data_IF_816744948897
#
_entry.id   IF_816744948897
#
_cell.length_a   1.000
_cell.length_b   1.000
_cell.length_c   1.000
_cell.angle_alpha   90.00
_cell.angle_beta   90.00
_cell.angle_gamma   90.00
#
_symmetry.space_group_name_H-M   'P 1'
#
loop_
_entity.id
_entity.type
_entity.pdbx_description
1 polymer ?
#
# COMPACT_ATOMS: atom_id res chain seq x y z
N UNK A 1 -6.11 -47.99 36.16
CA UNK A 1 -6.44 -47.49 37.78
C UNK A 1 -6.26 -46.40 37.97
N UNK A 2 -6.13 -46.32 39.27
CA UNK A 2 -6.08 -44.21 39.97
C UNK A 2 -5.40 -43.28 39.41
N UNK A 3 -5.98 -42.02 39.33
CA UNK A 3 -6.54 -41.53 40.43
C UNK A 3 -7.32 -40.00 39.93
N UNK A 4 -8.04 -39.05 40.44
CA UNK A 4 -8.70 -38.32 41.22
C UNK A 4 -8.06 -36.97 40.61
N UNK A 5 -8.56 -35.60 40.29
CA UNK A 5 -9.30 -34.63 41.05
C UNK A 5 -9.59 -33.72 40.18
N UNK A 6 -10.57 -32.84 39.86
CA UNK A 6 -11.84 -32.07 40.06
C UNK A 6 -11.22 -30.79 41.57
N UNK A 7 -11.40 -29.70 41.04
CA UNK A 7 -12.27 -29.00 41.10
C UNK A 7 -12.08 -27.38 40.45
N UNK A 8 -13.55 -27.12 39.95
CA UNK A 8 -13.87 -25.53 39.43
C UNK A 8 -14.06 -25.25 40.67
N UNK A 9 -13.71 -23.43 40.74
CA UNK A 9 -15.34 -22.23 41.08
C UNK A 9 -14.49 -20.51 41.01
N UNK A 10 -15.30 -20.03 39.80
CA UNK A 10 -15.98 -18.95 39.57
C UNK A 10 -15.95 -17.89 40.39
N UNK A 11 -15.72 -16.74 40.79
CA UNK A 11 -16.91 -16.13 40.63
C UNK A 11 -16.07 -14.17 41.07
N UNK A 12 -16.06 -13.37 40.34
CA UNK A 12 -16.37 -11.79 40.50
C UNK A 12 -16.96 -11.15 41.99
N UNK A 13 -16.59 -10.39 42.50
CA UNK A 13 -16.76 -8.63 42.46
C UNK A 13 -16.08 -7.60 43.37
N UNK A 14 -16.56 -6.25 42.90
CA UNK A 14 -16.35 -5.21 43.83
C UNK A 14 -15.06 -4.68 44.57
N UNK A 15 -14.95 -3.44 43.82
CA UNK A 15 -14.56 -1.87 44.53
C UNK A 15 -14.40 -1.97 46.10
N UNK A 16 -13.60 -1.03 46.00
CA UNK A 16 -13.87 0.57 46.98
C UNK A 16 -12.45 1.16 46.88
N UNK A 17 -12.31 2.72 46.75
CA UNK A 17 -11.02 3.34 46.81
C UNK A 17 -10.66 4.34 48.60
N UNK A 18 -9.43 4.25 48.28
CA UNK A 18 -9.27 6.24 48.87
C UNK A 18 -8.18 6.51 48.97
N UNK A 19 -7.98 7.66 48.88
CA UNK A 19 -6.95 8.64 48.95
C UNK A 19 -6.42 8.95 50.09
N UNK A 20 -5.33 9.52 50.62
CA UNK A 20 -5.04 9.97 51.33
C UNK A 20 -3.18 10.16 51.55
N UNK A 21 -2.91 11.94 51.29
CA UNK A 21 -2.24 12.33 51.64
C UNK A 21 -1.10 12.12 52.56
N UNK A 22 0.22 12.88 52.17
CA UNK A 22 1.43 13.71 53.05
C UNK A 22 1.65 13.56 54.18
N UNK A 23 2.61 13.96 54.64
CA UNK A 23 3.49 14.61 55.96
C UNK A 23 4.63 13.74 56.46
N UNK A 24 6.02 14.08 56.72
CA UNK A 24 6.63 15.24 56.58
C UNK A 24 7.86 14.97 56.58
N UNK A 25 8.99 15.93 55.86
CA UNK A 25 10.80 15.97 56.89
C UNK A 25 10.65 15.59 57.85
N UNK A 26 11.94 14.98 57.67
CA UNK A 26 13.10 15.05 58.85
C UNK A 26 14.45 14.73 57.95
N UNK A 27 15.22 16.52 58.25
CA UNK A 27 16.51 16.38 57.64
C UNK A 27 17.67 15.75 59.30
N UNK A 28 18.47 15.02 58.72
CA UNK A 28 19.54 14.81 59.08
C UNK A 28 20.46 14.51 58.79
N UNK A 29 21.73 15.79 58.96
CA UNK A 29 23.16 15.87 58.22
C UNK A 29 23.89 15.29 59.00
N UNK A 30 24.98 14.27 58.51
CA UNK A 30 26.46 13.92 58.87
C UNK A 30 26.56 13.64 57.52
N UNK A 31 27.86 14.52 57.13
CA UNK A 31 29.25 14.34 57.09
C UNK A 31 30.25 12.96 55.62
N UNK A 32 31.41 13.41 54.86
CA UNK A 32 31.45 13.01 53.52
C UNK A 32 32.31 11.80 54.33
N UNK A 33 31.86 10.16 53.05
CA UNK A 33 33.33 9.21 53.21
C UNK A 33 32.81 9.35 51.51
N UNK A 34 34.62 9.38 50.97
CA UNK A 34 34.61 9.10 49.77
C UNK A 34 33.92 7.77 48.70
N UNK A 35 33.52 8.15 48.34
CA UNK A 35 33.83 6.68 46.39
C UNK A 35 32.60 6.88 45.43
N UNK A 36 33.54 7.34 44.32
CA UNK A 36 32.75 6.81 43.14
C UNK A 36 31.94 8.29 42.21
N UNK A 37 33.09 9.12 42.15
CA UNK A 37 32.17 9.76 40.68
C UNK A 37 32.17 8.88 39.69
N UNK A 38 30.82 7.99 39.70
CA UNK A 38 30.14 7.69 38.52
C UNK A 38 29.70 9.12 38.39
N UNK A 39 29.96 9.66 36.78
CA UNK A 39 29.45 10.31 36.05
C UNK A 39 28.07 9.99 35.57
N UNK A 40 26.91 9.61 35.96
CA UNK A 40 25.92 10.32 35.87
C UNK A 40 26.02 10.66 34.55
N UNK A 41 26.37 10.55 33.03
CA UNK A 41 26.26 10.96 31.60
C UNK A 41 24.72 10.91 31.47
N UNK A 42 24.09 11.99 31.83
CA UNK A 42 22.33 12.46 31.84
C UNK A 42 22.42 11.72 30.57
N UNK A 43 21.65 10.77 29.98
CA UNK A 43 21.23 10.21 28.59
C UNK A 43 20.68 11.66 28.00
N UNK A 44 22.01 11.92 27.08
CA UNK A 44 21.90 12.68 26.25
C UNK A 44 21.39 12.79 24.74
N UNK A 45 20.44 13.61 24.13
CA UNK A 45 20.15 13.67 22.75
C UNK A 45 21.14 13.75 22.33
N UNK A 46 21.15 12.88 21.22
CA UNK A 46 22.47 13.39 20.29
C UNK A 46 22.13 13.21 18.96
N UNK A 47 22.54 14.02 18.18
CA UNK A 47 21.89 14.44 16.86
C UNK A 47 22.46 13.37 15.60
N UNK A 48 21.69 12.64 14.98
CA UNK A 48 22.43 11.85 14.02
C UNK A 48 22.89 12.41 12.61
N UNK A 49 24.32 11.76 11.89
CA UNK A 49 24.30 12.67 10.89
C UNK A 49 24.37 11.48 9.91
N UNK A 50 24.75 10.27 9.46
CA UNK A 50 24.01 9.89 8.51
C UNK A 50 23.73 8.55 9.13
N UNK A 51 22.62 7.35 8.60
CA UNK A 51 22.56 6.12 9.07
C UNK A 51 23.36 4.80 7.67
N UNK A 52 24.61 4.62 8.58
CA UNK A 52 25.18 3.67 7.57
C UNK A 52 24.64 2.69 7.36
N UNK A 53 23.84 1.60 8.33
CA UNK A 53 23.76 -0.09 7.71
C UNK A 53 22.50 -0.35 8.51
N UNK A 54 22.23 -1.14 8.70
CA UNK A 54 21.04 -2.50 8.95
C UNK A 54 21.90 -3.23 9.25
N UNK A 55 21.42 -3.90 10.18
CA UNK A 55 21.08 -5.53 10.86
C UNK A 55 19.93 -6.01 11.51
N UNK A 56 19.69 -7.34 11.52
CA UNK A 56 18.80 -7.76 12.13
C UNK A 56 19.36 -8.52 13.76
N UNK A 57 18.59 -8.87 14.48
CA UNK A 57 18.81 -9.24 15.78
C UNK A 57 17.89 -10.10 15.90
N UNK A 58 17.63 -11.02 17.34
CA UNK A 58 16.82 -11.77 17.98
C UNK A 58 16.63 -12.82 16.92
N UNK A 59 17.07 -13.51 16.17
CA UNK A 59 16.99 -14.44 14.95
C UNK A 59 16.33 -13.92 13.85
N UNK A 60 16.87 -12.29 13.40
CA UNK A 60 16.13 -11.71 11.98
C UNK A 60 14.43 -10.76 12.54
N UNK A 61 14.23 -10.55 13.65
CA UNK A 61 13.11 -10.06 14.05
C UNK A 61 13.28 -8.73 14.30
N UNK A 62 13.71 -8.30 14.71
CA UNK A 62 14.25 -6.92 15.44
C UNK A 62 15.44 -6.00 14.74
N UNK A 63 15.17 -5.01 13.69
CA UNK A 63 16.14 -4.15 13.05
C UNK A 63 17.04 -3.30 14.23
N UNK A 64 18.25 -3.05 13.82
CA UNK A 64 19.20 -2.16 14.47
C UNK A 64 19.78 -1.63 13.43
N UNK A 65 20.11 -0.30 12.93
CA UNK A 65 20.31 1.07 12.38
C UNK A 65 22.08 1.29 12.73
N UNK A 66 23.12 1.13 11.81
CA UNK A 66 24.34 1.34 12.36
C UNK A 66 24.72 2.94 12.13
N UNK A 67 24.48 3.68 13.49
CA UNK A 67 24.37 5.40 13.39
C UNK A 67 25.73 6.31 13.24
N UNK A 68 25.97 7.13 12.69
CA UNK A 68 27.03 8.07 12.08
C UNK A 68 26.27 9.20 13.02
N UNK A 69 26.86 9.44 14.34
CA UNK A 69 26.98 10.71 14.83
C UNK A 69 27.46 11.59 14.80
N UNK A 70 26.74 12.94 14.96
CA UNK A 70 27.27 14.70 13.94
C UNK A 70 27.93 14.75 14.80
N UNK A 71 29.21 15.59 14.14
CA UNK A 71 30.78 15.60 15.03
C UNK A 71 31.38 14.50 15.38
N UNK A 72 31.15 13.58 15.35
CA UNK A 72 31.96 12.17 15.92
C UNK A 72 32.47 11.30 14.74
N UNK A 73 33.72 10.47 15.16
CA UNK A 73 34.17 9.78 13.72
C UNK A 73 33.51 8.26 13.63
N UNK A 74 33.78 7.99 12.83
CA UNK A 74 32.91 6.71 12.10
C UNK A 74 33.73 5.17 13.26
N UNK A 75 34.31 5.30 14.14
CA UNK A 75 35.03 4.71 15.14
C UNK A 75 34.00 4.97 16.37
N UNK A 76 33.18 5.87 16.07
CA UNK A 76 32.00 6.09 17.44
C UNK A 76 30.64 5.61 17.00
N UNK A 77 30.75 4.83 15.99
CA UNK A 77 29.14 4.62 15.08
C UNK A 77 28.53 3.56 16.27
N UNK A 78 27.32 3.25 17.03
CA UNK A 78 26.41 2.74 17.37
C UNK A 78 25.54 1.97 16.67
N UNK A 79 25.33 0.65 17.21
CA UNK A 79 24.09 0.12 16.73
C UNK A 79 22.96 0.62 17.42
N UNK A 80 22.12 1.10 16.75
CA UNK A 80 20.81 1.67 17.50
C UNK A 80 19.55 1.22 17.14
N UNK A 81 18.44 0.92 18.49
CA UNK A 81 17.12 -0.01 17.94
C UNK A 81 16.15 1.31 17.28
N UNK A 82 15.34 1.16 16.25
CA UNK A 82 14.34 2.10 15.90
C UNK A 82 13.80 3.39 16.88
N UNK A 83 13.63 2.37 18.09
CA UNK A 83 12.78 3.47 19.08
C UNK A 83 13.69 4.73 19.23
N UNK A 84 15.38 4.60 19.16
CA UNK A 84 16.47 5.93 19.96
C UNK A 84 16.33 6.80 18.17
N UNK A 85 15.71 6.27 17.37
CA UNK A 85 15.83 7.14 16.16
C UNK A 85 14.04 7.51 16.05
N UNK A 86 13.85 7.67 16.61
CA UNK A 86 12.24 8.69 16.38
C UNK A 86 12.26 9.71 16.00
N UNK A 87 13.03 10.49 16.31
CA UNK A 87 13.40 12.01 15.54
C UNK A 87 13.60 12.21 14.07
N UNK A 88 14.47 11.12 13.82
CA UNK A 88 15.30 11.30 12.50
C UNK A 88 15.24 9.62 11.33
N UNK A 89 13.45 9.27 11.78
CA UNK A 89 13.06 8.75 10.95
C UNK A 89 12.77 8.74 9.62
N UNK A 90 13.52 10.05 9.51
CA UNK A 90 13.22 10.27 7.67
C UNK A 90 14.65 9.47 7.17
N UNK A 91 16.28 10.04 8.05
CA UNK A 91 17.15 9.54 7.21
C UNK A 91 16.82 7.78 7.17
N UNK A 92 15.79 7.17 8.06
CA UNK A 92 16.42 5.72 7.79
C UNK A 92 15.36 5.32 6.86
N UNK A 93 14.41 5.83 6.27
CA UNK A 93 13.69 5.65 5.53
C UNK A 93 14.86 6.06 4.26
N UNK A 94 15.52 6.91 4.08
CA UNK A 94 16.00 7.34 2.84
C UNK A 94 17.29 6.17 2.36
N UNK A 95 18.17 5.91 3.51
CA UNK A 95 18.95 4.72 3.65
C UNK A 95 18.27 3.83 3.41
N UNK A 96 16.71 3.34 3.72
CA UNK A 96 16.28 2.09 3.11
C UNK A 96 15.87 1.82 1.89
N UNK A 97 15.31 3.07 1.17
CA UNK A 97 15.08 3.52 -0.17
C UNK A 97 16.65 3.28 -1.14
N UNK A 98 17.79 4.11 -0.08
CA UNK A 98 19.05 3.60 -1.49
C UNK A 98 19.38 2.12 -1.22
N UNK A 99 18.98 1.55 0.02
CA UNK A 99 19.48 -0.09 0.10
C UNK A 99 19.15 -0.91 -0.81
N UNK A 100 17.61 -0.74 -0.84
CA UNK A 100 16.34 -1.65 -1.34
C UNK A 100 16.72 -0.79 -3.33
N UNK A 101 16.95 -0.17 -3.33
CA UNK A 101 17.11 0.42 -4.75
C UNK A 101 18.70 -0.83 -5.37
N UNK A 102 19.72 -0.32 -4.63
CA UNK A 102 20.64 -0.99 -4.73
C UNK A 102 20.82 -2.25 -4.72
N UNK A 103 20.10 -3.20 -3.90
CA UNK A 103 19.77 -4.77 -4.17
C UNK A 103 18.64 -5.01 -6.13
N UNK A 104 18.16 -4.27 -6.47
CA UNK A 104 17.21 -4.26 -7.41
C UNK A 104 17.99 -4.10 -8.85
N UNK A 105 19.06 -3.31 -8.85
CA UNK A 105 20.13 -2.80 -9.59
C UNK A 105 21.20 -4.04 -9.81
N UNK A 106 21.05 -4.34 -11.20
CA UNK A 106 21.97 -5.38 -11.56
C UNK A 106 23.59 -4.90 -11.56
N UNK A 107 24.84 -5.70 -11.42
CA UNK A 107 26.25 -5.50 -10.92
C UNK A 107 26.31 -4.36 -11.73
N UNK A 108 26.47 -4.37 -13.23
CA UNK A 108 26.72 -3.19 -14.09
C UNK A 108 26.46 -1.59 -13.98
N UNK A 109 25.10 -1.53 -13.25
CA UNK A 109 24.58 -0.83 -12.68
C UNK A 109 24.84 -0.23 -11.40
N UNK A 110 25.30 -0.85 -10.48
CA UNK A 110 25.67 -0.30 -9.25
C UNK A 110 27.18 0.23 -9.54
N UNK A 111 28.13 -0.06 -10.71
CA UNK A 111 29.35 0.32 -10.64
C UNK A 111 29.27 1.82 -11.75
N UNK A 112 27.89 2.23 -11.95
CA UNK A 112 27.54 3.61 -12.37
C UNK A 112 27.02 4.72 -11.90
N UNK A 113 27.02 3.93 -10.66
CA UNK A 113 26.33 4.98 -9.53
C UNK A 113 27.81 6.17 -9.27
N UNK A 114 27.33 7.34 -8.78
CA UNK A 114 28.20 8.33 -8.87
C UNK A 114 28.50 8.17 -7.76
N UNK A 115 29.77 7.99 -6.94
CA UNK A 115 30.57 7.78 -5.83
C UNK A 115 29.96 9.27 -4.82
N UNK A 116 28.96 9.08 -3.61
CA UNK A 116 28.66 10.42 -3.10
C UNK A 116 29.03 11.79 -3.16
N UNK A 117 29.10 12.40 -4.00
CA UNK A 117 29.47 13.90 -3.77
C UNK A 117 28.33 14.23 -3.48
N UNK A 118 28.30 15.34 -2.65
CA UNK A 118 27.41 16.42 -1.83
C UNK A 118 27.39 17.56 -3.06
N UNK A 119 26.31 17.22 -3.70
CA UNK A 119 24.79 17.85 -4.28
C UNK A 119 24.47 18.47 -3.06
N UNK A 120 24.22 19.82 -3.51
CA UNK A 120 23.26 20.43 -2.55
C UNK A 120 21.95 20.14 -2.28
N UNK A 121 21.18 20.29 -1.15
CA UNK A 121 20.01 19.75 -1.01
C UNK A 121 18.97 20.58 -2.06
N UNK A 122 18.38 19.97 -2.62
CA UNK A 122 17.15 20.59 -3.84
C UNK A 122 16.52 21.63 -3.02
N UNK A 123 15.86 22.31 -3.51
CA UNK A 123 14.90 23.57 -2.32
C UNK A 123 13.81 22.36 -2.75
N UNK A 124 12.49 22.75 -1.66
CA UNK A 124 11.36 21.87 -1.69
C UNK A 124 10.39 21.86 -2.92
N UNK A 125 10.56 23.37 -3.47
CA UNK A 125 10.13 23.47 -4.80
C UNK A 125 10.75 22.44 -6.05
N UNK A 126 11.81 22.46 -5.87
CA UNK A 126 12.47 21.91 -6.72
C UNK A 126 12.55 19.96 -6.95
N UNK A 127 11.96 19.80 -5.41
CA UNK A 127 12.35 18.01 -5.20
C UNK A 127 10.33 18.47 -5.29
N UNK A 128 9.48 18.92 -4.93
CA UNK A 128 8.06 18.72 -5.82
C UNK A 128 8.04 18.50 -6.87
N UNK A 129 8.66 19.56 -7.83
CA UNK A 129 8.95 19.91 -9.43
C UNK A 129 9.23 18.55 -9.94
N UNK A 130 10.84 18.12 -9.54
CA UNK A 130 11.22 16.91 -9.98
C UNK A 130 10.43 16.00 -10.09
N UNK A 131 9.71 15.85 -8.76
CA UNK A 131 8.24 14.47 -8.44
C UNK A 131 7.44 14.58 -9.71
N UNK A 132 7.21 15.54 -9.49
CA UNK A 132 5.75 15.62 -10.65
C UNK A 132 6.08 15.44 -12.38
N UNK A 133 7.53 15.57 -12.33
CA UNK A 133 8.02 15.67 -14.08
C UNK A 133 8.35 13.96 -13.87
N UNK A 134 8.46 13.35 -13.06
CA UNK A 134 9.10 11.73 -13.13
C UNK A 134 7.51 11.30 -13.04
N UNK A 135 6.70 11.57 -12.27
CA UNK A 135 5.11 11.07 -12.47
C UNK A 135 4.61 11.10 -13.94
N UNK A 136 4.54 12.63 -14.15
CA UNK A 136 4.67 12.29 -15.87
C UNK A 136 5.36 12.15 -17.29
N UNK A 137 6.41 11.66 -17.13
CA UNK A 137 7.39 10.65 -17.70
C UNK A 137 6.36 9.60 -18.52
N UNK A 138 5.84 8.89 -17.67
CA UNK A 138 4.57 8.19 -18.27
C UNK A 138 3.48 8.75 -18.47
N UNK A 139 3.03 8.09 -20.16
CA UNK A 139 1.77 8.45 -21.10
C UNK A 139 0.26 8.13 -19.83
N UNK A 140 -0.33 9.06 -20.05
CA UNK A 140 -1.46 9.50 -19.35
C UNK A 140 -1.74 11.00 -19.26
N UNK A 141 -3.12 11.16 -18.35
CA UNK A 141 -3.50 12.17 -17.51
C UNK A 141 -2.78 13.04 -16.65
N UNK A 142 -2.51 13.65 -16.83
CA UNK A 142 -1.40 14.62 -15.80
C UNK A 142 -1.85 14.00 -14.11
N UNK A 143 -0.84 14.51 -13.23
CA UNK A 143 -0.46 14.11 -12.17
C UNK A 143 0.16 15.32 -11.68
N UNK A 144 -0.78 15.59 -10.75
CA UNK A 144 0.08 17.55 -10.10
C UNK A 144 0.49 16.99 -8.62
N UNK A 145 1.89 17.63 -7.93
CA UNK A 145 2.24 17.44 -7.09
C UNK A 145 1.67 18.74 -5.86
N UNK A 146 1.36 18.93 -5.10
CA UNK A 146 1.09 19.94 -3.89
C UNK A 146 1.28 19.34 -2.51
N UNK A 147 2.28 20.16 -1.60
CA UNK A 147 2.60 20.08 -0.19
C UNK A 147 2.02 21.68 0.24
N UNK A 148 1.37 22.13 1.44
CA UNK A 148 1.03 23.26 1.23
C UNK A 148 0.94 23.18 2.81
N UNK A 149 1.50 21.59 3.44
CA UNK A 149 1.38 21.46 4.45
C UNK A 149 2.31 21.89 5.59
N UNK A 150 3.58 20.84 4.87
CA UNK A 150 4.93 20.75 6.08
C UNK A 150 5.91 20.81 4.76
N UNK A 151 7.13 20.62 5.07
CA UNK A 151 8.61 20.75 4.57
C UNK A 151 8.94 19.49 3.87
N UNK A 152 8.02 18.53 3.89
CA UNK A 152 8.68 17.08 3.37
C UNK A 152 8.13 17.24 2.11
N UNK A 153 9.21 16.44 1.04
CA UNK A 153 9.54 16.33 -0.09
C UNK A 153 8.89 14.86 -0.46
N UNK A 154 8.60 14.54 -2.05
CA UNK A 154 8.07 13.04 -2.24
C UNK A 154 9.28 12.41 -1.87
N UNK A 155 8.91 10.99 -1.51
CA UNK A 155 9.63 10.17 -1.39
C UNK A 155 11.15 10.00 -2.20
N UNK A 156 12.05 10.03 -1.75
CA UNK A 156 13.13 9.92 -2.61
C UNK A 156 14.11 8.54 -2.88
N UNK A 157 14.48 8.74 -4.42
CA UNK A 157 14.55 7.30 -4.75
C UNK A 157 13.31 6.28 -5.50
N UNK A 158 11.98 6.99 -5.11
CA UNK A 158 10.67 6.31 -6.06
C UNK A 158 10.43 6.08 -7.29
N UNK A 159 10.30 5.19 -7.83
CA UNK A 159 10.48 4.94 -9.36
C UNK A 159 8.89 4.64 -9.44
N UNK A 160 8.42 5.39 -10.61
CA UNK A 160 6.95 5.59 -11.16
C UNK A 160 7.40 4.27 -12.65
N UNK A 161 6.00 3.23 -12.24
CA UNK A 161 5.96 2.25 -12.94
C UNK A 161 4.23 1.69 -13.70
N UNK A 162 4.23 1.82 -14.74
CA UNK A 162 2.93 1.31 -14.91
C UNK A 162 2.71 0.05 -15.28
N UNK A 163 4.16 -1.24 -14.96
CA UNK A 163 3.94 -2.44 -14.98
C UNK A 163 4.35 -3.04 -13.99
N UNK A 164 3.79 -4.18 -13.03
CA UNK A 164 4.91 -4.31 -12.26
C UNK A 164 6.23 -4.89 -12.86
N UNK A 165 7.08 -4.87 -11.95
CA UNK A 165 8.57 -5.76 -11.86
C UNK A 165 8.47 -6.90 -11.11
N UNK A 166 9.31 -7.98 -11.74
CA UNK A 166 9.48 -9.22 -11.26
C UNK A 166 10.56 -9.71 -10.16
N UNK A 167 10.26 -9.56 -8.93
CA UNK A 167 11.22 -9.98 -7.94
C UNK A 167 12.60 -11.29 -8.54
N UNK A 168 13.57 -11.61 -8.02
CA UNK A 168 14.88 -12.11 -8.21
C UNK A 168 14.28 -13.41 -8.18
N UNK A 169 13.14 -14.16 -7.09
CA UNK A 169 12.82 -15.71 -7.27
C UNK A 169 11.18 -15.92 -7.55
N UNK A 170 10.40 -14.56 -8.04
CA UNK A 170 9.38 -14.50 -8.92
C UNK A 170 9.48 -15.39 -10.41
N UNK A 171 8.87 -16.40 -11.12
CA UNK A 171 8.61 -16.58 -12.34
C UNK A 171 7.98 -15.70 -12.92
N UNK A 172 8.21 -15.24 -13.96
CA UNK A 172 7.47 -14.39 -14.70
C UNK A 172 6.66 -15.25 -15.82
N UNK A 173 4.95 -14.53 -16.06
CA UNK A 173 4.27 -15.18 -17.11
C UNK A 173 5.48 -15.33 -18.14
N UNK A 174 5.59 -16.73 -18.92
CA UNK A 174 5.83 -17.04 -20.14
C UNK A 174 4.83 -16.68 -21.08
N UNK A 175 5.20 -15.55 -21.81
CA UNK A 175 4.42 -15.12 -23.16
C UNK A 175 3.82 -15.75 -23.90
N UNK A 176 4.96 -17.00 -24.25
CA UNK A 176 4.48 -18.14 -25.43
C UNK A 176 3.26 -19.16 -24.74
N UNK A 177 3.15 -19.29 -23.23
CA UNK A 177 2.14 -19.79 -23.13
C UNK A 177 0.69 -18.85 -22.33
N UNK A 178 0.93 -17.63 -23.29
CA UNK A 178 -0.41 -16.68 -22.40
C UNK A 178 -1.31 -17.03 -23.34
N UNK A 179 -2.85 -17.39 -22.82
CA UNK A 179 -3.95 -17.88 -23.50
C UNK A 179 -4.69 -15.88 -24.04
N UNK A 180 -4.74 -16.29 -25.84
CA UNK A 180 -5.69 -14.95 -26.20
C UNK A 180 -7.03 -15.91 -26.93
N UNK A 181 -7.39 -14.68 -26.94
CA UNK A 181 -8.64 -15.31 -27.96
C UNK A 181 -8.44 -15.03 -29.45
N UNK A 182 -9.08 -15.43 -30.65
CA UNK A 182 -8.84 -15.47 -32.00
C UNK A 182 -10.07 -14.55 -32.42
N UNK A 183 -10.81 -13.65 -31.71
CA UNK A 183 -11.61 -13.01 -31.81
C UNK A 183 -11.37 -11.58 -32.68
N UNK A 184 -12.33 -11.27 -33.45
CA UNK A 184 -11.80 -10.06 -34.51
C UNK A 184 -12.85 -8.62 -33.65
N UNK A 185 -12.06 -7.60 -34.03
CA UNK A 185 -12.55 -6.22 -33.55
C UNK A 185 -14.13 -6.27 -32.94
N UNK A 186 -14.67 -6.71 -32.11
CA UNK A 186 -16.17 -6.35 -31.32
C UNK A 186 -16.84 -7.31 -31.11
N UNK A 187 -16.43 -8.42 -30.93
CA UNK A 187 -16.62 -10.31 -31.26
C UNK A 187 -16.58 -10.48 -30.35
N UNK A 188 -15.66 -9.88 -29.19
CA UNK A 188 -15.53 -10.98 -27.78
C UNK A 188 -16.95 -10.86 -26.91
N UNK A 189 -17.64 -11.94 -27.12
CA UNK A 189 -18.97 -11.93 -26.13
C UNK A 189 -18.63 -12.99 -25.20
N UNK A 190 -19.72 -12.98 -24.00
CA UNK A 190 -19.28 -14.36 -23.37
C UNK A 190 -19.49 -15.65 -23.69
N UNK A 191 -18.65 -16.58 -23.87
CA UNK A 191 -19.21 -17.85 -24.55
C UNK A 191 -18.51 -18.46 -25.38
N UNK A 192 -18.14 -17.31 -26.39
CA UNK A 192 -17.47 -17.17 -27.51
C UNK A 192 -15.80 -16.98 -27.62
N UNK A 193 -15.50 -16.01 -26.72
CA UNK A 193 -14.55 -15.83 -26.55
C UNK A 193 -13.37 -16.64 -25.69
N UNK A 194 -12.12 -16.77 -26.25
CA UNK A 194 -11.56 -18.26 -25.47
C UNK A 194 -11.14 -17.73 -24.26
N UNK A 195 -10.77 -15.90 -24.14
CA UNK A 195 -10.03 -15.59 -22.92
C UNK A 195 -11.39 -15.35 -21.72
N UNK A 196 -13.02 -15.54 -21.91
CA UNK A 196 -13.91 -15.25 -21.27
C UNK A 196 -14.17 -16.86 -20.83
N UNK A 197 -13.70 -17.95 -21.20
CA UNK A 197 -13.86 -19.55 -20.72
C UNK A 197 -14.07 -19.72 -19.40
N UNK A 198 -13.48 -19.00 -18.65
CA UNK A 198 -13.29 -19.44 -16.86
C UNK A 198 -13.97 -18.63 -16.39
N UNK A 199 -14.08 -17.47 -16.88
CA UNK A 199 -15.46 -16.44 -16.57
C UNK A 199 -16.74 -17.32 -16.25
N UNK A 200 -17.10 -18.15 -17.22
CA UNK A 200 -18.18 -18.67 -16.83
C UNK A 200 -18.26 -19.51 -16.14
N UNK A 201 -17.47 -20.36 -15.53
CA UNK A 201 -17.62 -21.27 -14.81
C UNK A 201 -17.19 -20.61 -12.97
N UNK A 202 -16.87 -19.16 -12.81
CA UNK A 202 -17.00 -18.46 -11.58
C UNK A 202 -18.11 -17.65 -11.61
N UNK A 203 -18.54 -16.85 -12.51
CA UNK A 203 -19.64 -16.05 -12.88
C UNK A 203 -21.07 -16.33 -12.93
N UNK A 204 -21.62 -17.23 -11.89
CA UNK A 204 -23.05 -17.41 -11.63
C UNK A 204 -23.81 -16.24 -12.49
N UNK A 205 -23.81 -15.20 -12.50
CA UNK A 205 -24.76 -14.62 -13.40
C UNK A 205 -24.17 -14.57 -14.98
N UNK A 206 -23.41 -15.40 -15.32
CA UNK A 206 -23.19 -15.40 -16.63
C UNK A 206 -23.28 -14.05 -17.57
N UNK A 207 -22.25 -12.71 -17.02
CA UNK A 207 -21.81 -11.69 -17.54
C UNK A 207 -20.54 -11.03 -17.88
N UNK A 208 -20.63 -10.02 -19.42
CA UNK A 208 -19.19 -9.88 -19.40
C UNK A 208 -19.13 -9.48 -17.94
N UNK A 209 -17.31 -8.51 -17.80
CA UNK A 209 -16.70 -8.21 -16.58
C UNK A 209 -17.61 -6.73 -17.06
N UNK A 210 -17.64 -6.46 -18.39
CA UNK A 210 -17.37 -4.59 -18.42
C UNK A 210 -18.83 -4.43 -19.19
N UNK A 211 -19.22 -3.35 -19.26
CA UNK A 211 -20.42 -2.63 -19.89
C UNK A 211 -19.53 -1.83 -20.76
N UNK A 212 -19.87 -1.43 -22.18
CA UNK A 212 -19.00 -0.85 -23.24
C UNK A 212 -18.75 0.16 -23.40
N UNK A 213 -19.20 1.26 -22.64
CA UNK A 213 -18.30 2.05 -21.87
C UNK A 213 -17.07 1.80 -20.92
N UNK A 214 -16.95 0.54 -20.50
CA UNK A 214 -15.66 0.23 -19.87
C UNK A 214 -15.91 -0.01 -17.93
N UNK A 215 -17.20 0.42 -18.11
CA UNK A 215 -17.22 0.34 -16.50
C UNK A 215 -17.80 -1.63 -16.11
N UNK A 216 -17.55 -1.44 -14.82
CA UNK A 216 -17.39 -2.85 -14.46
C UNK A 216 -19.48 -3.49 -14.10
N UNK A 217 -19.60 -4.10 -14.89
CA UNK A 217 -20.42 -4.42 -15.18
C UNK A 217 -21.06 -4.92 -13.02
N UNK A 218 -22.40 -4.63 -12.75
CA UNK A 218 -22.86 -4.92 -11.41
C UNK A 218 -22.90 -5.84 -10.75
N UNK A 219 -23.37 -7.05 -12.00
CA UNK A 219 -23.47 -8.40 -11.85
C UNK A 219 -21.86 -9.36 -11.81
N UNK A 220 -20.68 -8.50 -12.01
CA UNK A 220 -19.31 -9.32 -12.36
C UNK A 220 -18.90 -8.96 -10.54
N UNK A 221 -18.20 -10.70 -10.80
CA UNK A 221 -17.48 -10.98 -9.34
C UNK A 221 -16.39 -10.34 -9.15
N UNK A 222 -15.81 -10.82 -8.21
CA UNK A 222 -14.52 -9.68 -7.85
C UNK A 222 -13.26 -10.22 -8.85
N UNK A 223 -13.25 -11.64 -9.78
CA UNK A 223 -12.54 -11.73 -10.36
C UNK A 223 -12.76 -11.17 -11.74
N UNK A 224 -12.52 -10.49 -12.47
CA UNK A 224 -12.43 -9.43 -13.72
C UNK A 224 -11.64 -10.12 -14.99
N UNK A 225 -11.62 -11.05 -16.13
CA UNK A 225 -11.48 -11.20 -16.95
C UNK A 225 -11.02 -10.13 -18.37
N UNK A 226 -9.86 -9.99 -18.60
CA UNK A 226 -9.22 -9.65 -20.13
C UNK A 226 -8.96 -10.44 -20.92
N UNK A 227 -8.96 -9.79 -22.13
CA UNK A 227 -8.50 -10.00 -23.05
C UNK A 227 -6.86 -9.99 -22.97
N UNK A 228 -6.13 -10.39 -23.65
CA UNK A 228 -4.70 -9.90 -23.90
C UNK A 228 -3.94 -9.05 -24.80
N UNK A 229 -3.10 -8.28 -25.20
CA UNK A 229 -2.47 -7.79 -26.43
C UNK A 229 -2.38 -8.69 -27.47
N UNK A 230 -2.08 -10.12 -26.84
CA UNK A 230 -1.95 -11.07 -28.38
C UNK A 230 -3.31 -11.05 -28.79
N UNK A 231 -4.71 -10.61 -28.52
CA UNK A 231 -6.08 -10.92 -28.87
C UNK A 231 -5.56 -10.33 -30.54
N UNK A 232 -6.58 -10.91 -31.50
CA UNK A 232 -7.42 -10.27 -32.69
C UNK A 232 -8.23 -9.28 -32.43
N UNK A 233 -8.76 -9.22 -31.12
CA UNK A 233 -10.04 -7.88 -30.58
C UNK A 233 -9.42 -6.37 -30.68
N UNK A 234 -8.31 -6.06 -30.72
CA UNK A 234 -7.94 -5.11 -31.05
C UNK A 234 -7.93 -4.06 -29.78
N UNK A 235 -6.96 -2.62 -29.13
CA UNK A 235 -7.36 -2.29 -28.13
C UNK A 235 -8.67 -1.67 -27.86
N UNK A 236 -9.67 -1.51 -28.52
CA UNK A 236 -10.97 -1.26 -28.02
C UNK A 236 -11.80 -2.31 -28.13
N UNK A 237 -11.73 -3.48 -27.68
CA UNK A 237 -11.87 -4.25 -26.94
C UNK A 237 -13.15 -4.22 -25.48
N UNK A 238 -14.28 -4.93 -25.34
CA UNK A 238 -14.95 -4.78 -24.10
C UNK A 238 -13.65 -4.88 -22.92
N UNK A 239 -13.42 -6.04 -23.28
CA UNK A 239 -12.59 -6.95 -22.35
C UNK A 239 -11.43 -6.53 -22.27
N UNK A 240 -10.68 -4.90 -22.45
CA UNK A 240 -9.64 -4.53 -21.86
C UNK A 240 -9.48 -3.05 -21.34
N UNK A 241 -10.86 -3.26 -20.11
CA UNK A 241 -11.05 -1.69 -19.66
C UNK A 241 -10.21 -1.19 -18.95
N UNK A 242 -8.74 -1.80 -18.25
CA UNK A 242 -8.28 -1.45 -17.78
C UNK A 242 -6.55 -0.79 -18.27
N UNK A 243 -6.47 -2.10 -19.58
CA UNK A 243 -5.83 -1.78 -20.73
C UNK A 243 -5.81 -0.04 -20.82
N UNK A 244 -6.70 0.45 -20.98
CA UNK A 244 -6.51 1.72 -21.39
C UNK A 244 -6.00 2.73 -20.90
N UNK A 245 -5.15 2.43 -19.51
CA UNK A 245 -4.61 2.68 -18.60
C UNK A 245 -5.56 4.17 -17.82
N UNK A 246 -4.79 4.76 -17.06
CA UNK A 246 -5.70 5.70 -15.77
C UNK A 246 -6.28 6.92 -17.15
N UNK A 247 -7.19 6.95 -17.17
CA UNK A 247 -8.43 8.33 -17.83
C UNK A 247 -8.98 9.67 -16.70
N UNK A 248 -8.21 9.62 -15.95
CA UNK A 248 -8.38 10.74 -14.77
C UNK A 248 -7.36 11.62 -14.08
N UNK A 249 -7.21 13.07 -14.62
CA UNK A 249 -6.03 13.81 -14.17
C UNK A 249 -6.29 13.67 -12.33
N UNK A 250 -5.21 13.82 -12.18
CA UNK A 250 -5.07 13.12 -10.36
C UNK A 250 -4.18 14.31 -9.64
N UNK A 251 -4.09 14.62 -8.22
CA UNK A 251 -3.15 15.36 -7.52
C UNK A 251 -2.70 14.86 -6.27
N UNK A 252 -1.53 14.34 -6.37
CA UNK A 252 -0.71 14.06 -5.32
C UNK A 252 -0.63 15.18 -4.34
N UNK A 253 -1.55 14.96 -2.87
CA UNK A 253 -1.24 16.23 -2.28
C UNK A 253 -1.11 15.68 -0.51
N UNK A 254 -0.14 16.41 -0.11
CA UNK A 254 -0.09 16.55 1.35
C UNK A 254 -1.19 16.63 2.47
N UNK A 255 -1.29 15.70 3.12
CA UNK A 255 -2.48 16.09 3.86
C UNK A 255 -1.67 15.54 5.42
N UNK A 256 -2.15 16.92 6.59
CA UNK A 256 -1.55 16.93 7.86
C UNK A 256 -1.15 15.43 8.52
N UNK A 257 -2.08 14.65 8.74
CA UNK A 257 -2.21 13.62 9.49
C UNK A 257 -1.58 12.42 8.71
N UNK A 258 -2.65 12.07 7.54
CA UNK A 258 -2.43 10.74 6.66
C UNK A 258 -0.92 10.90 6.14
N UNK A 259 -0.26 11.59 5.80
CA UNK A 259 0.64 11.60 4.97
C UNK A 259 0.72 12.16 3.31
N UNK A 260 1.22 11.68 2.46
CA UNK A 260 0.55 11.66 0.91
C UNK A 260 -0.71 11.05 1.02
N UNK A 261 -1.71 12.02 -0.22
CA UNK A 261 -2.93 10.98 -0.52
C UNK A 261 -3.20 11.65 -2.17
N UNK A 262 -4.08 10.98 -2.42
CA UNK A 262 -4.36 11.43 -3.74
C UNK A 262 -5.94 12.32 -4.24
N UNK A 263 -6.09 12.78 -4.61
CA UNK A 263 -7.72 13.59 -5.17
C UNK A 263 -7.73 13.68 -6.83
N UNK A 264 -9.16 13.88 -6.72
CA UNK A 264 -9.37 13.85 -8.26
C UNK A 264 -9.05 14.88 -8.68
N UNK A 265 -8.26 15.87 -9.68
CA UNK A 265 -7.64 16.71 -9.77
C UNK A 265 -8.67 17.67 -11.32
N UNK A 266 -9.80 16.55 -11.80
CA UNK A 266 -10.33 16.70 -12.96
C UNK A 266 -11.40 17.97 -12.45
N UNK A 267 -12.34 18.03 -14.01
CA UNK A 267 -13.81 19.34 -13.83
C UNK A 267 -14.93 18.31 -13.30
N UNK A 268 -14.46 17.09 -13.77
CA UNK A 268 -15.50 16.30 -14.13
C UNK A 268 -15.78 14.91 -12.77
N UNK A 269 -16.88 14.26 -12.28
CA UNK A 269 -16.86 13.39 -11.54
C UNK A 269 -16.12 12.26 -12.02
N UNK A 270 -15.54 11.02 -11.24
CA UNK A 270 -15.50 9.67 -12.00
C UNK A 270 -17.44 9.23 -11.53
N UNK A 271 -18.08 8.53 -12.37
CA UNK A 271 -19.02 7.94 -12.41
C UNK A 271 -18.54 6.81 -11.37
N UNK A 272 -19.56 5.66 -10.70
CA UNK A 272 -19.60 4.92 -10.15
C UNK A 272 -19.11 3.66 -11.30
N UNK A 273 -18.15 1.92 -11.20
CA UNK A 273 -18.00 1.52 -11.30
C UNK A 273 -16.77 1.82 -12.51
N UNK A 274 -15.86 2.41 -12.14
CA UNK A 274 -15.26 3.03 -13.49
C UNK A 274 -13.73 2.70 -12.67
N UNK A 275 -12.72 2.54 -14.29
CA UNK A 275 -11.81 2.24 -13.72
C UNK A 275 -10.91 3.54 -13.45
N UNK A 276 -9.79 3.27 -12.36
CA UNK A 276 -9.05 4.62 -11.52
C UNK A 276 -7.92 4.56 -11.33
N UNK A 277 -7.09 2.89 -11.31
CA UNK A 277 -5.66 2.68 -11.62
C UNK A 277 -5.50 1.14 -11.19
N UNK A 278 -4.48 0.86 -11.92
CA UNK A 278 -3.63 -0.91 -11.28
C UNK A 278 -3.08 -0.33 -9.84
N UNK A 279 -3.11 -1.55 -8.96
CA UNK A 279 -1.94 -1.57 -8.04
C UNK A 279 -0.65 -2.14 -8.32
N UNK A 280 0.34 -1.75 -8.97
CA UNK A 280 1.60 -2.06 -9.47
C UNK A 280 2.72 -1.89 -8.22
N UNK A 281 3.70 -2.78 -8.63
CA UNK A 281 4.99 -2.66 -7.96
C UNK A 281 5.93 -3.83 -7.65
N UNK A 282 7.41 -3.99 -7.28
CA UNK A 282 7.58 -5.27 -7.02
C UNK A 282 6.68 -6.44 -6.90
N UNK A 283 6.32 -7.52 -8.00
CA UNK A 283 5.74 -8.50 -7.39
C UNK A 283 7.10 -9.78 -6.60
N UNK A 284 7.05 -9.90 -4.95
CA UNK A 284 7.78 -10.40 -4.63
C UNK A 284 7.19 -12.10 -3.87
N UNK A 285 8.07 -12.86 -3.80
CA UNK A 285 7.39 -13.67 -2.86
C UNK A 285 6.83 -13.65 -1.57
N UNK A 286 5.77 -13.81 -0.67
CA UNK A 286 5.17 -14.17 0.42
C UNK A 286 6.46 -14.07 1.48
N UNK A 287 7.13 -14.99 1.41
CA UNK A 287 8.81 -15.01 2.44
C UNK A 287 9.42 -13.47 2.09
N UNK A 288 9.57 -12.77 1.21
CA UNK A 288 10.33 -12.04 0.90
C UNK A 288 9.78 -10.65 1.56
N UNK A 289 8.23 -10.79 1.47
CA UNK A 289 7.31 -10.08 2.01
C UNK A 289 7.02 -9.75 3.58
N UNK A 290 7.07 -11.05 3.97
CA UNK A 290 7.20 -10.82 5.54
C UNK A 290 8.48 -10.67 5.70
N UNK A 291 9.95 -11.02 5.40
CA UNK A 291 11.39 -10.49 5.49
C UNK A 291 11.22 -8.68 5.50
N UNK A 292 10.82 -8.03 4.59
CA UNK A 292 10.69 -6.44 4.67
C UNK A 292 9.39 -6.62 5.25
N UNK A 293 7.97 -6.91 5.27
CA UNK A 293 7.41 -6.38 6.49
C UNK A 293 7.88 -5.70 7.70
N UNK A 294 8.86 -6.88 8.23
CA UNK A 294 9.44 -6.56 9.44
C UNK A 294 10.10 -5.04 9.46
N UNK A 295 10.73 -4.73 8.68
CA UNK A 295 11.19 -3.00 8.74
C UNK A 295 10.45 -1.82 8.18
N UNK A 296 9.40 -2.79 7.34
CA UNK A 296 8.22 -1.46 6.96
C UNK A 296 7.44 -1.28 8.26
N UNK A 297 6.73 -2.22 9.02
CA UNK A 297 5.92 -1.98 10.12
C UNK A 297 6.47 -0.68 11.43
N UNK A 298 7.79 -0.94 11.70
CA UNK A 298 7.81 -0.01 12.84
C UNK A 298 8.41 1.18 12.25
N UNK A 299 8.32 1.27 10.84
CA UNK A 299 8.28 2.72 10.13
C UNK A 299 7.12 3.19 9.82
N UNK A 300 6.42 2.42 9.55
CA UNK A 300 4.92 3.15 9.04
C UNK A 300 4.75 3.49 7.20
N UNK A 301 5.32 2.49 6.45
CA UNK A 301 5.49 2.58 5.79
C UNK A 301 5.38 1.30 4.60
N UNK A 302 4.75 0.22 5.24
CA UNK A 302 4.00 -0.94 4.24
C UNK A 302 3.29 -0.51 3.22
N UNK A 303 3.99 -0.82 2.37
CA UNK A 303 2.85 -0.78 0.74
C UNK A 303 2.91 -2.38 0.09
N UNK A 304 2.62 -2.94 1.02
CA UNK A 304 2.39 -4.74 0.53
C UNK A 304 1.12 -5.35 0.33
N UNK A 305 0.79 -5.68 -0.43
CA UNK A 305 -0.69 -6.38 -0.99
C UNK A 305 -0.28 -7.94 -1.28
N UNK A 306 -1.08 -8.41 -0.84
CA UNK A 306 -1.26 -10.32 -0.89
C UNK A 306 -1.77 -10.34 -2.19
N UNK A 307 -1.33 -10.93 -3.03
CA UNK A 307 -1.94 -12.02 -4.40
C UNK A 307 -2.90 -12.71 -3.74
N UNK A 308 -3.73 -13.18 -3.18
CA UNK A 308 -4.46 -13.76 -2.34
C UNK A 308 -5.39 -14.65 -2.91
N UNK A 309 -6.63 -14.06 -3.80
CA UNK A 309 -7.77 -14.32 -4.45
C UNK A 309 -7.93 -16.05 -5.42
N UNK A 310 -6.96 -16.06 -5.94
CA UNK A 310 -6.94 -17.34 -6.23
C UNK A 310 -6.51 -19.15 -5.36
N UNK A 311 -6.01 -18.83 -4.31
CA UNK A 311 -5.33 -20.27 -3.49
C UNK A 311 -6.50 -20.36 -2.15
N UNK A 312 -6.43 -21.55 -2.58
CA UNK A 312 -6.98 -22.49 -1.36
C UNK A 312 -6.21 -22.94 0.00
N UNK A 313 -4.64 -22.21 -0.20
CA UNK A 313 -3.45 -22.34 0.06
C UNK A 313 -2.84 -21.36 0.89
N UNK A 314 -3.43 -19.86 0.30
CA UNK A 314 -2.49 -18.85 1.38
C UNK A 314 -2.10 -18.22 -0.18
N UNK A 315 -1.73 -16.84 -0.35
CA UNK A 315 -0.79 -16.14 -1.50
C UNK A 315 -0.04 -16.94 -1.40
N UNK A 316 1.08 -16.61 -3.06
CA UNK A 316 2.03 -17.32 -3.14
C UNK A 316 3.23 -16.20 -3.24
N UNK A 317 2.55 -15.22 -3.73
CA UNK A 317 3.00 -14.11 -4.17
C UNK A 317 2.78 -12.30 -3.61
N UNK A 318 3.35 -11.28 -3.74
CA UNK A 318 2.63 -10.03 -2.79
C UNK A 318 3.00 -9.21 -3.66
N UNK A 319 2.87 -7.68 -3.77
CA UNK A 319 3.40 -6.65 -4.39
C UNK A 319 3.83 -6.00 -3.70
N UNK A 320 4.79 -5.43 -3.78
CA UNK A 320 5.78 -4.35 -2.80
C UNK A 320 5.58 -3.11 -3.98
N UNK A 321 5.03 -2.08 -3.52
CA UNK A 321 5.00 -1.12 -3.76
C UNK A 321 5.50 -0.02 -3.11
N UNK A 322 6.80 0.07 -2.10
CA UNK A 322 7.82 1.16 -1.52
C UNK A 322 8.50 1.92 -2.23
N UNK A 323 9.38 0.98 -3.26
CA UNK A 323 10.51 1.71 -4.14
C UNK A 323 9.92 1.74 -5.13
N UNK A 324 9.11 0.78 -6.00
CA UNK A 324 8.98 1.01 -7.50
C UNK A 324 7.10 0.83 -7.24
N UNK A 325 6.53 2.19 -8.11
CA UNK A 325 5.35 1.28 -8.26
C UNK A 325 4.15 2.73 -8.92
N UNK A 326 2.94 3.13 -8.84
CA UNK A 326 2.27 4.25 -9.61
C UNK A 326 1.47 5.13 -8.41
N UNK A 327 0.87 5.65 -8.85
CA UNK A 327 -0.08 6.96 -7.85
C UNK A 327 -1.12 6.08 -7.15
N UNK A 328 -1.23 4.61 -7.12
CA UNK A 328 -1.75 3.72 -6.54
C UNK A 328 -1.28 3.72 -4.79
N UNK A 329 -0.07 3.31 -4.77
CA UNK A 329 0.69 3.42 -3.36
C UNK A 329 0.64 4.80 -2.86
N UNK A 330 -0.21 5.42 -3.10
CA UNK A 330 -0.40 6.50 -2.43
C UNK A 330 -2.20 6.70 -1.68
N UNK A 331 -2.83 5.96 -2.18
CA UNK A 331 -4.58 5.78 -2.28
C UNK A 331 -4.36 5.44 -0.27
N UNK A 332 -5.26 6.72 0.34
CA UNK A 332 -4.97 6.58 2.04
C UNK A 332 -6.32 4.95 2.23
N UNK A 333 -6.22 4.71 3.12
CA UNK A 333 -7.52 3.89 3.85
C UNK A 333 -8.52 4.87 4.09
N UNK A 334 -9.64 4.44 4.28
CA UNK A 334 -11.01 5.11 4.74
C UNK A 334 -11.35 3.56 5.36
N UNK A 335 -12.14 3.67 6.35
CA UNK A 335 -13.78 2.98 6.65
C UNK A 335 -14.86 3.36 5.85
N UNK A 336 -14.99 4.27 4.94
CA UNK A 336 -16.02 4.35 3.72
C UNK A 336 -15.61 5.01 2.86
N UNK A 337 -14.26 3.93 2.37
CA UNK A 337 -14.18 4.37 1.08
C UNK A 337 -14.94 4.48 -0.60
N UNK A 338 -14.03 5.35 -1.29
CA UNK A 338 -14.64 5.26 -2.61
C UNK A 338 -13.91 4.62 -3.73
N UNK A 339 -13.01 3.73 -3.39
CA UNK A 339 -12.69 2.82 -4.11
C UNK A 339 -12.62 1.50 -3.82
N UNK A 340 -13.01 0.51 -4.96
CA UNK A 340 -13.05 -1.33 -4.69
C UNK A 340 -12.24 -1.52 -5.44
N UNK A 341 -11.16 -2.83 -4.59
CA UNK A 341 -10.11 -3.34 -5.53
C UNK A 341 -11.07 -5.04 -6.45
N UNK A 342 -10.88 -5.13 -7.07
CA UNK A 342 -11.12 -6.12 -7.83
C UNK A 342 -9.49 -7.19 -8.40
N UNK A 343 -9.44 -8.38 -8.59
CA UNK A 343 -8.65 -8.79 -9.14
C UNK A 343 -8.79 -9.43 -10.58
N UNK A 344 -7.84 -9.07 -11.31
CA UNK A 344 -8.04 -8.96 -12.78
C UNK A 344 -6.94 -9.89 -13.22
N UNK A 345 -7.59 -10.95 -14.06
CA UNK A 345 -6.90 -11.49 -15.04
C UNK A 345 -7.14 -11.71 -16.45
N UNK A 346 -5.92 -12.25 -17.15
CA UNK A 346 -5.94 -11.80 -18.55
C UNK A 346 -4.77 -10.94 -18.35
N UNK A 347 -4.39 -10.51 -19.84
CA UNK A 347 -3.63 -10.43 -20.45
C UNK A 347 -2.12 -10.90 -20.87
N UNK A 348 -1.22 -11.05 -20.55
CA UNK A 348 0.25 -11.82 -20.65
C UNK A 348 -0.29 -13.01 -19.38
N UNK A 349 -1.09 -12.60 -18.12
CA UNK A 349 -0.77 -13.36 -17.07
C UNK A 349 -2.11 -14.58 -17.26
N UNK A 350 -2.56 -14.47 -18.52
CA UNK A 350 -3.93 -15.28 -18.86
C UNK A 350 -3.41 -17.29 -18.52
N UNK A 351 -3.78 -17.64 -17.58
CA UNK A 351 -2.98 -19.30 -17.06
C UNK A 351 -2.24 -19.25 -15.74
N UNK A 352 -2.14 -17.80 -15.47
CA UNK A 352 -0.98 -17.56 -13.82
C UNK A 352 -2.06 -17.14 -12.46
N UNK A 353 -2.73 -17.61 -12.39
CA UNK A 353 -3.45 -17.85 -11.31
C UNK A 353 -2.70 -16.80 -9.96
N UNK A 354 -1.77 -17.20 -9.87
CA UNK A 354 -0.71 -16.41 -8.84
C UNK A 354 -0.27 -15.02 -9.43
N UNK A 355 -0.37 -14.57 -10.47
CA UNK A 355 -0.15 -13.01 -10.62
C UNK A 355 -1.08 -12.53 -11.39
N UNK A 356 -2.18 -12.34 -10.53
CA UNK A 356 -3.39 -11.52 -11.04
C UNK A 356 -2.74 -9.68 -10.82
N UNK A 357 -3.54 -9.35 -11.25
CA UNK A 357 -3.10 -7.92 -10.81
C UNK A 357 -4.52 -6.78 -10.33
N UNK A 358 -3.91 -6.48 -9.16
CA UNK A 358 -5.10 -5.55 -8.49
C UNK A 358 -5.52 -4.21 -8.99
N UNK A 359 -6.66 -4.00 -8.89
CA UNK A 359 -7.01 -2.46 -9.76
C UNK A 359 -8.27 -2.17 -8.73
N UNK A 360 -7.74 -0.44 -9.09
CA UNK A 360 -9.04 0.11 -8.34
C UNK A 360 -9.99 0.49 -9.11
N UNK A 361 -11.39 0.76 -8.87
CA UNK A 361 -12.37 0.73 -9.40
C UNK A 361 -13.41 1.82 -8.85
N UNK A 362 -14.33 2.88 -8.82
CA UNK A 362 -14.90 3.42 -8.05
C UNK A 362 -16.21 2.82 -7.44
N UNK A 363 -16.64 2.80 -6.41
CA UNK A 363 -17.69 2.47 -5.99
C UNK A 363 -18.97 3.47 -6.05
N UNK A 364 -18.46 4.85 -6.03
CA UNK A 364 -19.59 5.63 -6.20
C UNK A 364 -19.39 6.64 -6.85
N UNK A 365 -19.67 7.95 -7.10
CA UNK A 365 -19.29 8.76 -7.57
C UNK A 365 -18.44 9.82 -6.88
N UNK A 366 -17.21 10.09 -7.33
CA UNK A 366 -16.09 11.00 -6.76
C UNK A 366 -16.47 12.05 -7.37
N UNK A 367 -16.19 13.23 -7.08
CA UNK A 367 -16.04 14.73 -7.13
C UNK A 367 -14.82 15.34 -7.16
N UNK A 368 -14.44 16.17 -8.19
CA UNK A 368 -13.24 17.37 -8.43
C UNK A 368 -13.41 17.74 -6.79
N UNK A 369 -11.58 16.99 -6.63
CA UNK A 369 -11.09 17.30 -4.77
C UNK A 369 -11.83 16.48 -4.03
N UNK A 370 -12.30 15.41 -4.06
CA UNK A 370 -12.48 14.01 -3.38
C UNK A 370 -10.85 13.29 -3.13
N UNK A 371 -11.27 12.90 -2.20
CA UNK A 371 -9.50 11.99 -1.77
C UNK A 371 -10.20 10.34 -1.89
N UNK A 372 -9.28 9.87 -2.76
CA UNK A 372 -9.39 8.62 -3.63
C UNK A 372 -8.87 7.54 -2.63
N UNK A 373 -9.94 6.98 -2.15
CA UNK A 373 -9.43 5.79 -0.63
C UNK A 373 -9.81 4.51 -0.82
N UNK A 374 -9.59 3.19 -0.33
CA UNK A 374 -9.94 1.74 -0.11
C UNK A 374 -9.70 1.55 1.21
N UNK A 375 -10.42 0.56 1.54
CA UNK A 375 -10.32 -0.66 2.20
C UNK A 375 -9.11 -1.03 2.20
N UNK A 376 -7.96 -1.16 3.43
CA UNK A 376 -6.52 -2.07 3.53
C UNK A 376 -7.03 -3.16 4.24
N UNK A 377 -8.16 -3.70 4.55
CA UNK A 377 -8.61 -5.15 4.90
C UNK A 377 -9.52 -5.65 3.79
N UNK A 378 -9.83 -4.69 3.11
CA UNK A 378 -10.34 -5.74 1.82
C UNK A 378 -11.67 -6.40 1.93
N UNK A 379 -12.22 -5.40 2.63
CA UNK A 379 -13.89 -5.20 2.33
C UNK A 379 -14.54 -5.45 1.21
N UNK A 380 -14.93 -6.32 0.57
CA UNK A 380 -15.58 -6.74 -0.57
C UNK A 380 -16.50 -5.88 -1.38
N UNK A 381 -16.56 -5.89 -2.31
CA UNK A 381 -17.81 -4.44 -3.18
C UNK A 381 -19.08 -5.18 -3.14
N UNK A 382 -19.38 -6.73 -2.99
CA UNK A 382 -20.50 -7.34 -2.53
C UNK A 382 -21.67 -6.36 -1.35
N UNK A 383 -20.70 -6.28 -0.24
CA UNK A 383 -21.50 -5.59 1.07
C UNK A 383 -21.77 -4.42 0.61
N UNK A 384 -21.30 -3.73 0.24
CA UNK A 384 -21.55 -1.94 -0.58
C UNK A 384 -22.85 -2.34 -1.64
N UNK A 385 -22.79 -2.52 -2.05
CA UNK A 385 -23.91 -2.61 -2.93
C UNK A 385 -25.06 -3.05 -2.28
N UNK A 386 -24.96 -4.13 -1.21
CA UNK A 386 -25.94 -5.06 -0.71
C UNK A 386 -26.82 -3.39 0.37
N UNK A 387 -25.47 -2.95 0.95
CA UNK A 387 -25.93 -1.66 1.77
C UNK A 387 -26.33 -0.03 1.13
N UNK A 388 -25.98 0.05 -0.03
CA UNK A 388 -26.75 1.19 -1.43
C UNK A 388 -28.60 1.04 -1.43
N UNK A 389 -29.05 -0.95 -1.65
CA UNK A 389 -29.80 -1.46 -2.07
C UNK A 389 -30.21 -1.06 -0.91
N UNK A 390 -30.14 -1.58 0.58
CA UNK A 390 -30.92 -1.64 1.67
C UNK A 390 -31.43 -0.09 2.12
N UNK A 391 -30.49 0.80 2.16
CA UNK A 391 -30.18 2.05 2.29
C UNK A 391 -31.39 2.76 0.68
N UNK A 392 -31.58 2.35 0.36
CA UNK A 392 -32.34 3.02 -1.08
C UNK A 392 -33.72 2.39 -0.79
N UNK A 393 -33.86 0.97 -0.61
CA UNK A 393 -34.93 0.62 0.10
C UNK A 393 -35.95 1.20 1.62
N UNK A 394 -34.86 1.16 1.90
CA UNK A 394 -35.59 2.49 3.35
C UNK A 394 -35.83 3.54 2.96
N UNK A 395 -35.31 4.12 2.19
CA UNK A 395 -35.16 5.34 1.54
C UNK A 395 -36.57 5.17 0.86
N UNK A 396 -37.44 4.22 0.07
CA UNK A 396 -38.01 4.01 -0.48
C UNK A 396 -39.65 3.54 0.17
N UNK A 397 -39.57 2.86 1.05
CA UNK A 397 -40.34 3.11 2.55
C UNK A 397 -40.70 4.25 2.96
N UNK A 398 -42.28 4.83 3.13
CA UNK A 398 -42.63 5.83 3.46
C UNK A 398 -42.34 6.98 3.57
N UNK A 399 -43.21 8.04 2.71
CA UNK A 399 -44.26 8.83 3.59
C UNK A 399 -45.58 8.77 3.29
N UNK A 400 -46.38 7.54 3.63
CA UNK A 400 -47.79 7.29 3.11
C UNK A 400 -48.68 6.95 4.42
N UNK A 401 -48.14 6.05 5.41
CA UNK A 401 -48.78 5.80 6.34
C UNK A 401 -48.71 6.45 7.16
N UNK A 402 -48.78 7.96 7.45
CA UNK A 402 -50.12 8.94 8.71
C UNK A 402 -50.75 10.02 8.41
N UNK A 403 -51.87 9.35 7.65
CA UNK A 403 -52.90 10.07 7.49
C UNK A 403 -54.43 9.42 7.11
N UNK A 404 -55.23 8.50 7.98
CA UNK A 404 -56.81 8.83 7.99
C UNK A 404 -57.56 8.54 9.65
N UNK A 405 -58.70 9.05 9.75
CA UNK A 405 -58.49 10.11 10.68
C UNK A 405 -58.72 10.19 11.97
#
# INVERSE_FOLDING_TARGET
>A
MSKRQKVEAFSDTESFGRSSTATVDLLERKRPNDEDEEDELSEGEFEVEEICGIRFIQQGETPQFNVKWLGYSYDSNTWEPLENLSNCLGMVKEYLLTTFALQTLDTTEKSKLPSSRSIAPLSRAEALRRFEDMLNASPGPRITVENDVDDVTCPDGFVYINNPVYGKDVLPPDVEFASHCSCGPGDCRLGSCECLYNSKGENEYQVLPFEKDGRVREQATNLLYECSELCGCGPNCISKASQRGRQFPLRLKRFPVKGWGVILDGNRPIPPRTFVSRYVGEIITVQEAEERGKLYEPLGVTYLFDLDYSTNQGPVYSVDAFYQGNESRFFNHSCDPNLSVYNLTGGDYAGYAHLMTLSFWSNRYINPGDELTFDYNGQFVQEWFKEDRSSRNEKRRDPQEKKTP
#
